data_IF_047799252583
#
_entry.id   IF_047799252583
#
_cell.length_a   1.000
_cell.length_b   1.000
_cell.length_c   1.000
_cell.angle_alpha   90.00
_cell.angle_beta   90.00
_cell.angle_gamma   90.00
#
_symmetry.space_group_name_H-M   'P 1'
#
loop_
_entity.id
_entity.type
_entity.pdbx_description
1 polymer ?
#
# COMPACT_ATOMS: atom_id res chain seq x y z
N UNK A 1 -23.89 -15.50 -4.38
CA UNK A 1 -23.78 -14.13 -3.47
C UNK A 1 -22.31 -13.78 -3.46
N UNK A 2 -22.01 -12.67 -3.65
CA UNK A 2 -20.83 -12.22 -3.02
C UNK A 2 -20.18 -12.00 -2.02
N UNK A 3 -19.25 -12.49 -0.99
CA UNK A 3 -19.14 -12.55 0.37
C UNK A 3 -18.07 -11.32 0.47
N UNK A 4 -18.43 -10.08 0.41
CA UNK A 4 -17.55 -9.24 1.00
C UNK A 4 -18.08 -8.68 2.17
N UNK A 5 -17.49 -8.41 2.92
CA UNK A 5 -17.83 -7.33 4.28
C UNK A 5 -17.47 -5.67 3.73
N UNK A 6 -18.45 -4.90 3.96
CA UNK A 6 -18.54 -3.53 3.94
C UNK A 6 -18.20 -2.92 4.90
N UNK A 7 -16.65 -1.90 5.04
CA UNK A 7 -16.52 -1.04 5.94
C UNK A 7 -15.81 -0.01 5.31
N UNK A 8 -16.02 1.01 6.66
CA UNK A 8 -15.70 2.34 6.34
C UNK A 8 -14.36 2.59 5.44
N UNK A 9 -14.41 3.76 4.39
CA UNK A 9 -13.72 4.11 3.67
C UNK A 9 -12.34 4.52 4.55
N UNK A 10 -11.32 3.78 3.65
CA UNK A 10 -9.63 4.55 4.29
C UNK A 10 -9.48 3.90 5.61
N UNK A 11 -10.11 2.57 5.92
CA UNK A 11 -10.01 2.31 7.32
C UNK A 11 -8.88 1.10 7.82
N UNK A 12 -8.28 0.89 6.28
CA UNK A 12 -7.42 0.03 5.91
C UNK A 12 -6.11 0.45 6.85
N UNK A 13 -5.66 1.45 7.13
CA UNK A 13 -4.20 1.57 8.11
C UNK A 13 -4.88 0.67 9.07
N UNK A 14 -5.82 0.51 9.76
CA UNK A 14 -6.29 0.15 11.40
C UNK A 14 -6.85 -1.76 10.89
N UNK A 15 -6.73 -1.98 9.47
CA UNK A 15 -6.47 -3.71 9.47
C UNK A 15 -5.95 -4.45 9.98
N UNK A 16 -6.02 -5.44 10.03
CA UNK A 16 -4.30 -6.34 10.50
C UNK A 16 -3.27 -6.53 9.51
N UNK A 17 -2.12 -6.46 10.24
CA UNK A 17 -0.78 -6.27 9.23
C UNK A 17 -0.91 -7.51 8.09
N UNK A 18 -1.40 -9.15 8.70
CA UNK A 18 -2.52 -9.89 7.82
C UNK A 18 -2.77 -9.49 6.66
N UNK A 19 -3.77 -8.62 6.47
CA UNK A 19 -4.36 -8.78 5.70
C UNK A 19 -4.40 -7.87 4.44
N UNK A 20 -4.14 -8.26 3.21
CA UNK A 20 -3.49 -7.64 2.06
C UNK A 20 -4.66 -6.49 1.47
N UNK A 21 -3.65 -5.21 1.11
CA UNK A 21 -4.21 -4.07 0.58
C UNK A 21 -4.52 -4.07 -1.02
N UNK A 22 -5.59 -3.93 -1.49
CA UNK A 22 -5.55 -3.57 -2.99
C UNK A 22 -6.24 -2.67 -3.17
N UNK A 23 -5.98 -1.98 -3.89
CA UNK A 23 -5.89 -0.71 -4.86
C UNK A 23 -5.15 -0.46 -5.98
N UNK A 24 -6.23 0.44 -6.97
CA UNK A 24 -5.76 0.63 -8.19
C UNK A 24 -4.85 2.02 -8.82
N UNK A 25 -4.67 2.44 -8.04
CA UNK A 25 -4.26 3.77 -7.88
C UNK A 25 -3.16 4.24 -7.04
N UNK A 26 -1.90 5.03 -7.24
CA UNK A 26 -1.10 4.74 -5.69
C UNK A 26 -1.79 5.46 -4.56
N UNK A 27 -0.86 5.64 -3.84
CA UNK A 27 -1.19 5.99 -2.42
C UNK A 27 -1.09 7.41 -2.37
N UNK A 28 -1.89 8.81 -1.53
CA UNK A 28 -1.13 9.65 -1.58
C UNK A 28 -0.01 9.91 -0.74
N UNK A 29 0.70 10.95 -1.22
CA UNK A 29 1.90 11.17 -0.77
C UNK A 29 2.15 11.32 0.60
N UNK A 30 2.76 10.35 1.80
CA UNK A 30 2.83 10.93 3.58
C UNK A 30 3.95 9.99 3.86
N UNK A 31 4.53 10.75 4.62
CA UNK A 31 5.68 9.68 5.90
C UNK A 31 5.58 8.36 6.31
N UNK A 32 3.98 8.23 6.73
CA UNK A 32 3.47 7.33 7.52
C UNK A 32 4.03 5.96 6.96
N UNK A 33 4.74 5.10 8.30
CA UNK A 33 4.78 3.78 7.59
C UNK A 33 3.52 2.55 6.96
N UNK A 34 3.96 2.01 5.89
CA UNK A 34 3.00 0.89 5.40
C UNK A 34 3.74 -0.17 6.26
N UNK A 35 3.00 -0.76 6.83
CA UNK A 35 3.06 -2.86 7.73
C UNK A 35 2.11 -3.37 6.73
N UNK A 36 1.46 -3.34 6.34
CA UNK A 36 0.64 -4.03 5.16
C UNK A 36 0.90 -4.37 3.96
N UNK A 37 1.04 -5.83 3.89
CA UNK A 37 1.49 -6.41 2.23
C UNK A 37 0.42 -5.24 1.35
N UNK A 38 0.82 -4.69 0.46
CA UNK A 38 0.16 -3.93 -0.76
C UNK A 38 0.24 -4.74 -2.29
N UNK A 39 -0.81 -4.17 -3.02
CA UNK A 39 -0.95 -5.03 -4.13
C UNK A 39 -1.38 -3.51 -4.81
N UNK A 40 -0.61 -2.90 -5.65
CA UNK A 40 -1.15 -1.60 -6.20
C UNK A 40 -0.18 -0.81 -7.48
N UNK A 41 -0.84 -0.03 -8.04
CA UNK A 41 0.01 0.78 -9.05
C UNK A 41 0.82 1.72 -8.49
N UNK A 42 2.29 1.80 -7.98
CA UNK A 42 2.37 2.51 -7.36
C UNK A 42 3.73 3.46 -8.25
N UNK A 43 3.89 2.80 -9.02
CA UNK A 43 4.62 3.74 -9.95
C UNK A 43 5.79 4.14 -9.38
N UNK A 44 6.88 3.49 -9.06
CA UNK A 44 7.95 3.92 -8.39
C UNK A 44 9.25 2.59 -8.57
N UNK A 45 8.98 2.05 -9.65
CA UNK A 45 10.40 1.09 -10.28
C UNK A 45 11.17 1.63 -11.23
N UNK A 46 10.65 3.11 -12.41
CA UNK A 46 11.53 3.34 -13.13
C UNK A 46 11.51 4.68 -12.48
N UNK A 47 12.22 4.68 -11.45
CA UNK A 47 12.80 5.81 -10.88
C UNK A 47 11.73 7.25 -11.01
N UNK A 48 10.42 7.46 -11.19
CA UNK A 48 9.82 8.21 -10.92
C UNK A 48 9.53 9.24 -10.10
N UNK A 49 9.89 10.42 -9.98
CA UNK A 49 9.82 11.51 -9.09
C UNK A 49 9.03 11.02 -7.35
N UNK A 50 10.15 10.98 -6.77
CA UNK A 50 9.55 10.85 -5.35
C UNK A 50 9.61 9.15 -5.30
N UNK A 51 9.98 8.25 -6.04
CA UNK A 51 9.98 6.90 -5.88
C UNK A 51 10.56 6.12 -4.61
N UNK A 52 11.65 6.67 -4.16
CA UNK A 52 12.57 6.75 -3.16
C UNK A 52 11.43 7.13 -1.71
N UNK A 53 10.99 7.89 -1.68
CA UNK A 53 9.93 8.18 -0.69
C UNK A 53 8.92 7.07 -0.12
N UNK A 54 8.17 7.02 -1.37
CA UNK A 54 7.53 5.54 -1.63
C UNK A 54 7.87 4.11 -0.87
N UNK A 55 9.16 3.87 -1.31
CA UNK A 55 9.85 2.89 -0.90
C UNK A 55 10.14 2.77 0.61
N UNK A 56 10.49 4.05 0.71
CA UNK A 56 10.86 3.88 2.11
C UNK A 56 9.72 4.19 3.51
N UNK A 57 8.28 4.43 2.85
CA UNK A 57 7.17 3.76 3.69
C UNK A 57 7.11 2.42 3.94
N UNK A 58 7.64 1.55 3.50
CA UNK A 58 7.32 0.13 3.12
C UNK A 58 8.62 -0.63 4.09
N UNK A 59 9.58 0.22 3.81
CA UNK A 59 10.96 -0.71 4.48
C UNK A 59 10.62 0.32 6.11
N UNK A 60 10.42 1.51 6.24
CA UNK A 60 9.85 2.02 7.76
C UNK A 60 8.76 1.34 7.99
N UNK A 61 7.56 0.88 7.65
CA UNK A 61 6.57 -0.41 8.18
C UNK A 61 7.45 -1.87 8.34
N UNK A 62 8.36 -1.99 8.05
CA UNK A 62 9.07 -3.25 7.71
C UNK A 62 7.83 -4.21 7.06
N UNK A 63 6.97 -3.74 5.97
CA UNK A 63 5.69 -4.34 5.34
C UNK A 63 6.50 -5.83 4.62
N UNK A 64 5.79 -6.99 4.50
CA UNK A 64 6.42 -8.44 4.26
C UNK A 64 6.59 -7.80 2.23
N UNK A 65 5.93 -7.28 1.69
CA UNK A 65 5.98 -7.00 0.23
C UNK A 65 5.07 -5.92 -0.12
N UNK A 66 5.56 -5.56 -1.49
CA UNK A 66 4.74 -5.03 -2.25
C UNK A 66 5.19 -4.87 -3.94
N UNK A 67 3.96 -5.46 -3.80
CA UNK A 67 3.01 -6.01 -5.77
C UNK A 67 2.99 -4.60 -6.20
N UNK A 68 3.75 -4.20 -7.38
CA UNK A 68 3.93 -3.13 -7.83
C UNK A 68 3.94 -3.45 -9.22
N UNK A 69 3.05 -3.31 -10.29
CA UNK A 69 2.57 -2.90 -11.40
C UNK A 69 2.93 -1.93 -12.13
N UNK A 70 3.16 -1.80 -13.35
CA UNK A 70 4.50 -0.06 -13.82
C UNK A 70 3.27 0.24 -14.76
#
# INVERSE_FOLDING_TARGET
MRRCTLVEHNSWPNAPTTTPIIGLKELPASDAPLPHTHIQFAHCFKRQAGWSNVLARFHRGAAPSMISSS
#
